data_IF_556600206694
#
_entry.id   IF_556600206694
#
_cell.length_a   1.000
_cell.length_b   1.000
_cell.length_c   1.000
_cell.angle_alpha   90.00
_cell.angle_beta   90.00
_cell.angle_gamma   90.00
#
_symmetry.space_group_name_H-M   'P 1'
#
loop_
_entity.id
_entity.type
_entity.pdbx_description
1 polymer ?
#
# COMPACT_ATOMS: atom_id res chain seq x y z
N UNK A 1 -1.58 39.94 -2.93
CA UNK A 1 -0.89 40.74 -3.88
C UNK A 1 0.71 40.61 -3.87
N UNK A 2 1.10 41.06 -2.55
CA UNK A 2 2.50 41.48 -2.32
C UNK A 2 3.14 40.41 -1.55
N UNK A 3 2.41 39.19 -0.98
CA UNK A 3 3.14 37.68 -0.22
C UNK A 3 3.13 37.11 -1.17
N UNK A 4 2.24 36.57 -2.33
CA UNK A 4 2.53 35.65 -3.55
C UNK A 4 3.64 36.58 -4.26
N UNK A 5 4.31 37.85 -4.36
CA UNK A 5 5.51 38.46 -4.87
C UNK A 5 6.58 38.05 -4.12
N UNK A 6 6.95 38.11 -2.81
CA UNK A 6 7.23 37.35 -2.02
C UNK A 6 7.73 36.09 -1.59
N UNK A 7 6.78 35.02 -1.99
CA UNK A 7 6.78 33.77 -1.88
C UNK A 7 7.56 33.70 -3.20
N UNK A 8 7.23 33.92 -4.66
CA UNK A 8 7.55 33.51 -6.15
C UNK A 8 9.49 33.87 -6.02
N UNK A 9 9.35 35.12 -5.24
CA UNK A 9 11.21 35.33 -5.23
C UNK A 9 11.82 35.10 -3.98
N UNK A 10 11.46 34.04 -3.61
CA UNK A 10 11.87 33.05 -2.38
C UNK A 10 12.17 31.56 -2.76
N UNK A 11 10.88 31.41 -3.97
CA UNK A 11 11.24 30.34 -4.63
C UNK A 11 12.85 30.37 -5.97
N UNK A 12 12.35 31.49 -6.16
CA UNK A 12 13.34 31.51 -7.46
C UNK A 12 15.12 31.88 -6.85
N UNK A 13 14.60 31.82 -5.18
CA UNK A 13 16.10 32.18 -4.64
C UNK A 13 16.21 30.89 -3.98
N UNK A 14 15.62 29.83 -3.99
CA UNK A 14 15.66 28.38 -3.37
C UNK A 14 15.84 27.45 -4.57
N UNK A 15 15.85 27.51 -5.45
CA UNK A 15 15.79 26.80 -6.75
C UNK A 15 17.03 27.00 -7.66
N UNK A 16 18.38 28.06 -7.28
CA UNK A 16 19.62 28.20 -7.54
C UNK A 16 20.06 27.32 -6.21
N UNK A 17 20.49 25.83 -6.81
CA UNK A 17 21.36 24.70 -6.47
C UNK A 17 22.33 25.40 -5.11
N UNK A 18 21.83 25.30 -3.58
CA UNK A 18 22.58 25.22 -2.51
C UNK A 18 23.28 23.72 -2.96
N UNK A 19 24.74 23.76 -2.86
CA UNK A 19 25.68 22.41 -3.07
C UNK A 19 25.49 21.74 -1.55
N UNK A 20 25.27 20.86 -1.63
CA UNK A 20 25.53 19.80 -0.40
C UNK A 20 26.18 19.79 0.85
N UNK A 21 27.71 20.24 0.31
CA UNK A 21 28.67 21.38 1.36
C UNK A 21 28.27 21.38 2.48
N UNK A 22 27.57 22.32 2.95
CA UNK A 22 26.88 23.21 4.30
C UNK A 22 26.62 22.40 5.67
N UNK A 23 25.44 21.05 5.24
CA UNK A 23 25.33 20.91 6.33
C UNK A 23 25.99 19.70 6.99
N UNK A 24 27.01 18.96 5.52
CA UNK A 24 28.07 17.82 6.12
C UNK A 24 29.07 18.53 6.97
N UNK A 25 29.71 20.02 6.78
CA UNK A 25 30.47 20.81 7.25
C UNK A 25 29.93 20.88 8.52
N UNK A 26 28.38 21.66 9.04
CA UNK A 26 27.91 21.88 10.42
C UNK A 26 27.75 20.80 11.25
N UNK A 27 27.31 19.74 10.28
CA UNK A 27 27.58 18.79 11.56
C UNK A 27 28.97 17.87 11.99
N UNK A 28 29.45 18.03 10.78
CA UNK A 28 31.10 18.29 11.67
C UNK A 28 31.78 18.79 12.45
N UNK A 29 31.25 20.33 11.94
CA UNK A 29 31.53 21.50 13.30
C UNK A 29 31.14 20.91 14.44
N UNK A 30 29.72 20.56 14.94
CA UNK A 30 28.91 20.19 15.92
C UNK A 30 29.60 18.81 16.66
N UNK A 31 30.00 18.18 16.10
CA UNK A 31 31.00 16.64 16.73
C UNK A 31 31.66 16.80 16.88
N UNK A 32 32.96 17.94 16.67
CA UNK A 32 33.99 18.11 16.92
C UNK A 32 34.46 19.16 17.78
N UNK A 33 33.32 20.12 17.94
CA UNK A 33 33.02 21.02 19.27
C UNK A 33 32.68 20.07 20.70
N UNK A 34 31.86 19.08 20.32
CA UNK A 34 31.59 17.76 21.37
C UNK A 34 32.61 17.14 21.84
N UNK A 35 33.83 16.77 20.87
CA UNK A 35 35.17 15.86 21.44
C UNK A 35 35.93 16.94 21.57
N UNK A 36 36.10 18.13 21.45
CA UNK A 36 36.81 18.85 22.24
C UNK A 36 36.37 19.35 23.61
N UNK A 37 34.82 19.55 24.23
CA UNK A 37 34.80 19.53 25.40
C UNK A 37 34.27 18.83 26.58
N UNK A 38 34.32 17.07 25.33
CA UNK A 38 34.79 15.85 26.40
C UNK A 38 36.32 15.79 26.62
N UNK A 39 37.38 16.42 25.69
CA UNK A 39 38.79 16.20 26.30
C UNK A 39 39.32 17.71 27.43
N UNK A 40 38.65 18.32 27.32
CA UNK A 40 38.85 19.09 28.40
C UNK A 40 38.44 19.03 29.71
N UNK A 41 37.09 17.79 29.99
CA UNK A 41 36.75 16.97 31.10
C UNK A 41 37.86 15.97 32.04
N UNK A 42 38.69 15.52 31.37
CA UNK A 42 39.77 14.73 32.70
C UNK A 42 40.39 14.53 33.45
N UNK A 43 39.70 14.92 34.51
CA UNK A 43 40.85 14.74 36.02
C UNK A 43 39.70 14.18 37.09
N UNK A 44 40.22 12.85 37.45
CA UNK A 44 39.27 13.30 38.78
C UNK A 44 38.92 11.50 39.52
N UNK A 45 39.92 10.81 39.56
CA UNK A 45 39.85 9.85 40.50
C UNK A 45 38.87 8.02 40.47
N UNK A 46 40.07 7.17 40.76
CA UNK A 46 39.37 5.96 40.93
C UNK A 46 39.71 5.51 42.25
N UNK A 47 38.34 4.54 42.22
CA UNK A 47 38.32 3.66 43.62
C UNK A 47 37.20 2.85 43.34
N UNK A 48 37.84 1.25 43.20
CA UNK A 48 36.79 0.12 43.95
C UNK A 48 34.86 -0.48 43.71
N UNK A 49 35.04 -1.74 43.46
CA UNK A 49 34.57 -2.40 43.83
C UNK A 49 32.57 -2.33 43.93
N UNK A 50 32.16 -2.84 43.41
CA UNK A 50 30.87 -3.65 43.84
C UNK A 50 29.68 -3.95 42.83
N UNK A 51 29.94 -5.13 42.43
CA UNK A 51 28.18 -5.90 41.68
C UNK A 51 27.01 -5.13 42.79
N UNK A 52 26.09 -4.18 41.59
CA UNK A 52 25.04 -3.97 41.65
C UNK A 52 24.73 -3.02 40.58
N UNK A 53 23.65 -3.36 40.08
CA UNK A 53 22.98 -2.54 38.34
C UNK A 53 22.91 -1.36 38.89
N UNK A 54 24.68 -0.89 38.15
CA UNK A 54 24.41 0.84 37.96
C UNK A 54 23.46 1.27 36.72
N UNK A 55 22.53 1.31 36.82
CA UNK A 55 22.11 2.58 35.59
C UNK A 55 22.36 3.60 35.48
N UNK A 56 22.83 4.18 34.77
CA UNK A 56 23.76 5.52 34.55
C UNK A 56 22.33 6.43 35.38
N UNK A 57 22.69 7.46 36.52
CA UNK A 57 21.90 8.10 36.94
C UNK A 57 21.86 8.89 36.20
N UNK A 58 20.53 8.89 35.08
CA UNK A 58 20.85 10.38 34.47
C UNK A 58 20.38 11.64 34.95
N UNK A 59 21.44 12.32 34.54
CA UNK A 59 21.79 13.85 35.33
C UNK A 59 20.51 14.79 34.57
N UNK A 60 19.44 14.97 35.81
CA UNK A 60 18.24 16.29 34.36
C UNK A 60 19.20 16.34 32.95
N UNK A 61 20.43 17.29 33.37
CA UNK A 61 21.40 17.72 32.28
C UNK A 61 21.25 16.78 31.27
N UNK A 62 21.89 15.56 31.32
CA UNK A 62 22.64 14.27 30.43
C UNK A 62 20.67 13.83 29.65
N UNK A 63 19.76 14.22 30.63
CA UNK A 63 18.49 13.73 29.71
C UNK A 63 18.08 14.77 29.18
N UNK A 64 17.98 15.86 29.63
CA UNK A 64 17.55 17.41 28.60
C UNK A 64 18.54 17.05 27.34
N UNK A 65 20.07 16.79 26.98
CA UNK A 65 20.78 16.81 26.03
C UNK A 65 20.29 15.79 25.09
N UNK A 66 20.29 14.75 25.96
CA UNK A 66 19.92 13.55 24.95
C UNK A 66 18.37 13.64 24.15
N UNK A 67 18.02 14.39 24.85
CA UNK A 67 16.42 14.67 23.99
C UNK A 67 16.52 15.57 23.40
N UNK A 68 17.75 16.68 23.21
CA UNK A 68 17.62 17.80 22.40
C UNK A 68 18.43 16.84 20.79
N UNK A 69 19.75 16.25 21.43
CA UNK A 69 20.02 15.07 20.22
C UNK A 69 19.28 14.67 19.57
N UNK A 70 18.27 13.43 20.40
CA UNK A 70 16.98 12.85 19.42
C UNK A 70 16.08 13.59 18.89
N UNK A 71 16.03 14.80 19.09
CA UNK A 71 14.91 16.05 18.90
C UNK A 71 15.57 16.60 17.49
N UNK A 72 16.87 16.76 17.24
CA UNK A 72 17.87 17.29 16.16
C UNK A 72 17.70 15.97 14.96
N UNK A 73 17.94 14.95 15.55
CA UNK A 73 18.52 13.46 15.30
C UNK A 73 16.95 13.29 13.95
N UNK A 74 15.80 13.34 14.81
CA UNK A 74 14.71 12.88 14.27
C UNK A 74 14.01 13.80 13.78
N UNK A 75 14.21 15.26 13.62
CA UNK A 75 13.89 16.49 12.74
C UNK A 75 14.69 16.38 11.48
N UNK A 76 15.71 16.11 11.71
CA UNK A 76 16.71 15.56 10.46
C UNK A 76 16.40 14.77 9.75
N UNK A 77 16.10 13.76 10.41
CA UNK A 77 15.44 12.32 9.59
C UNK A 77 14.39 12.79 9.03
N UNK A 78 13.35 13.27 9.47
CA UNK A 78 12.06 14.51 8.85
C UNK A 78 12.28 14.56 7.90
N UNK A 79 13.50 15.16 7.72
CA UNK A 79 13.58 16.64 6.00
C UNK A 79 13.44 15.71 5.15
N UNK A 80 14.95 14.52 5.54
CA UNK A 80 15.29 13.38 4.55
C UNK A 80 14.08 12.74 3.80
N UNK A 81 13.24 12.08 4.80
CA UNK A 81 11.87 11.68 4.44
C UNK A 81 10.92 12.60 3.67
N UNK A 82 10.94 14.20 3.68
CA UNK A 82 10.42 14.89 3.11
C UNK A 82 11.17 15.52 1.79
N UNK A 83 12.28 15.26 1.49
CA UNK A 83 13.14 15.37 0.33
C UNK A 83 12.40 14.32 -0.82
N UNK A 84 11.49 14.62 -1.72
CA UNK A 84 11.11 13.95 -3.07
C UNK A 84 9.63 13.91 -2.71
N UNK A 85 8.86 14.31 -2.02
CA UNK A 85 7.08 14.20 -1.75
C UNK A 85 6.42 15.54 -2.61
N UNK A 86 6.97 14.99 -3.95
CA UNK A 86 5.74 16.34 -4.90
C UNK A 86 4.61 15.89 -4.60
N UNK A 87 4.02 15.11 -3.91
CA UNK A 87 2.46 15.30 -3.56
C UNK A 87 1.74 17.02 -4.37
N UNK A 88 2.26 18.17 -3.42
CA UNK A 88 1.36 19.52 -3.27
C UNK A 88 2.06 19.99 -4.86
N UNK A 89 3.21 19.38 -5.47
CA UNK A 89 3.09 20.06 -7.04
C UNK A 89 1.40 19.06 -7.78
N UNK A 90 1.71 17.95 -7.38
CA UNK A 90 0.79 17.36 -8.42
C UNK A 90 -0.50 17.46 -8.08
N UNK A 91 -1.23 17.46 -6.49
CA UNK A 91 -2.46 18.10 -6.45
C UNK A 91 -2.93 19.09 -7.07
N UNK A 92 -1.92 20.09 -7.61
CA UNK A 92 -2.44 21.48 -8.12
C UNK A 92 -2.28 20.80 -9.66
N UNK A 93 -1.80 20.16 -10.25
CA UNK A 93 -1.18 20.12 -11.85
C UNK A 93 -1.69 18.28 -12.31
N UNK A 94 -2.59 17.71 -11.51
CA UNK A 94 -2.83 16.52 -12.17
C UNK A 94 -3.35 16.08 -13.03
N UNK A 95 -4.63 17.22 -12.97
CA UNK A 95 -5.43 16.74 -13.95
C UNK A 95 -5.20 17.60 -15.56
N UNK A 96 -4.69 18.52 -15.15
CA UNK A 96 -3.51 19.37 -16.54
C UNK A 96 -2.40 18.46 -16.96
N UNK A 97 -1.70 18.00 -15.78
CA UNK A 97 -0.64 16.59 -16.25
C UNK A 97 -1.49 15.54 -17.31
N UNK A 98 -2.72 14.83 -17.20
CA UNK A 98 -3.33 13.86 -17.56
C UNK A 98 -4.59 14.21 -18.72
N UNK A 99 -5.24 15.00 -18.38
CA UNK A 99 -6.20 15.54 -19.29
C UNK A 99 -6.03 16.12 -20.23
N UNK A 100 -6.23 15.67 -21.59
CA UNK A 100 -6.41 16.16 -22.91
C UNK A 100 -4.99 16.39 -23.76
N UNK A 101 -3.92 15.13 -22.92
CA UNK A 101 -2.48 15.05 -24.00
C UNK A 101 -2.52 13.74 -24.27
N UNK A 102 -2.51 13.45 -25.67
CA UNK A 102 -1.78 12.52 -25.72
C UNK A 102 -0.72 11.67 -25.35
N UNK A 103 -0.94 10.15 -25.36
CA UNK A 103 0.19 9.70 -24.19
C UNK A 103 1.68 9.98 -24.38
N UNK A 104 2.37 10.41 -25.74
CA UNK A 104 3.16 10.71 -26.20
C UNK A 104 4.03 12.06 -25.95
N UNK A 105 2.93 12.71 -25.43
CA UNK A 105 3.46 14.13 -24.94
C UNK A 105 3.37 13.83 -22.94
N UNK A 106 2.68 12.73 -22.20
CA UNK A 106 3.12 12.33 -20.87
C UNK A 106 4.78 11.93 -20.84
N UNK A 107 5.30 12.43 -19.76
CA UNK A 107 6.36 11.92 -19.15
C UNK A 107 6.25 10.88 -18.41
N UNK A 108 7.08 9.68 -18.54
CA UNK A 108 7.03 8.47 -17.70
C UNK A 108 7.45 8.62 -16.08
N UNK A 109 8.01 9.71 -15.73
CA UNK A 109 8.17 10.36 -14.24
C UNK A 109 6.86 10.77 -13.95
N UNK A 110 6.14 11.55 -14.86
CA UNK A 110 5.28 12.05 -14.27
C UNK A 110 4.20 11.00 -13.79
N UNK A 111 4.08 10.40 -14.54
CA UNK A 111 3.00 8.97 -13.94
C UNK A 111 3.71 8.13 -12.99
N UNK A 112 4.74 7.90 -12.95
CA UNK A 112 5.14 7.47 -12.00
C UNK A 112 4.64 8.10 -9.77
N UNK A 113 5.82 9.77 -10.49
CA UNK A 113 5.15 10.25 -9.39
C UNK A 113 3.59 10.20 -8.63
N UNK A 114 2.70 10.23 -10.23
CA UNK A 114 1.30 10.49 -9.67
C UNK A 114 0.61 8.87 -9.13
N UNK A 115 1.17 7.47 -9.92
CA UNK A 115 1.29 6.53 -9.09
C UNK A 115 1.60 6.39 -7.64
N UNK A 116 2.47 6.83 -7.45
CA UNK A 116 3.36 6.95 -6.21
C UNK A 116 2.54 7.76 -5.11
N UNK A 117 2.40 8.83 -5.10
CA UNK A 117 1.63 9.76 -4.51
C UNK A 117 0.21 9.44 -3.97
N UNK A 118 -0.85 8.56 -5.62
CA UNK A 118 -2.28 8.80 -5.16
C UNK A 118 -1.85 7.46 -4.06
N UNK A 119 -0.89 7.08 -4.06
CA UNK A 119 -0.89 5.28 -3.08
C UNK A 119 -1.26 5.46 -1.85
N UNK A 120 -0.75 7.02 -0.95
CA UNK A 120 -0.86 7.21 0.28
C UNK A 120 -1.83 8.62 0.24
N UNK A 121 -2.10 9.33 -0.70
CA UNK A 121 -3.22 10.83 -0.41
C UNK A 121 -3.98 10.90 -0.80
N UNK A 122 -5.27 10.64 -0.03
CA UNK A 122 -6.78 10.48 -0.69
C UNK A 122 -7.23 12.00 -1.37
N UNK A 123 -6.92 13.34 -0.89
CA UNK A 123 -7.07 14.38 -1.94
C UNK A 123 -6.61 14.29 -3.27
N UNK A 124 -5.85 13.64 -3.26
CA UNK A 124 -5.25 13.63 -5.13
C UNK A 124 -5.99 12.94 -5.83
N UNK A 125 -6.28 11.69 -5.11
CA UNK A 125 -7.32 10.22 -5.84
C UNK A 125 -8.63 10.93 -5.93
N UNK A 126 -9.16 11.91 -5.05
CA UNK A 126 -9.94 12.95 -5.32
C UNK A 126 -10.08 13.77 -6.67
N UNK A 127 -8.60 14.12 -6.73
CA UNK A 127 -8.46 14.99 -7.48
C UNK A 127 -8.61 14.49 -8.75
N UNK A 128 -8.21 13.79 -8.80
CA UNK A 128 -8.02 12.78 -10.39
C UNK A 128 -9.31 12.42 -10.43
N UNK A 129 -10.00 11.53 -9.52
CA UNK A 129 -11.39 11.31 -9.90
C UNK A 129 -12.72 12.19 -10.60
N UNK A 130 -12.16 13.53 -10.26
CA UNK A 130 -13.25 14.66 -10.37
C UNK A 130 -13.47 14.54 -12.01
N UNK A 131 -12.51 14.59 -12.93
CA UNK A 131 -12.78 14.61 -14.16
C UNK A 131 -12.30 13.47 -15.00
N UNK A 132 -13.66 12.49 -15.15
CA UNK A 132 -14.20 11.48 -15.85
C UNK A 132 -13.04 11.65 -17.12
N UNK A 133 -12.72 12.28 -17.77
CA UNK A 133 -11.60 11.89 -18.86
C UNK A 133 -10.01 11.96 -18.31
N UNK A 134 -9.80 12.33 -17.27
CA UNK A 134 -8.48 11.68 -16.75
C UNK A 134 -8.55 10.16 -16.67
N UNK A 135 -9.53 9.86 -15.83
CA UNK A 135 -9.68 8.18 -15.95
C UNK A 135 -9.65 7.41 -16.95
N UNK A 136 -10.47 8.34 -18.32
CA UNK A 136 -10.35 7.80 -19.26
C UNK A 136 -8.71 7.83 -20.08
N UNK A 137 -8.27 8.95 -19.97
CA UNK A 137 -6.73 8.91 -20.19
C UNK A 137 -5.83 8.01 -19.65
N UNK A 138 -5.88 7.74 -18.89
CA UNK A 138 -5.11 6.71 -17.13
C UNK A 138 -5.45 5.22 -18.19
N UNK A 139 -6.61 5.14 -18.76
CA UNK A 139 -7.11 3.60 -19.04
C UNK A 139 -6.31 3.26 -20.67
N UNK A 140 -6.01 4.82 -21.31
CA UNK A 140 -5.85 4.78 -22.84
C UNK A 140 -4.22 4.45 -22.68
N UNK A 141 -3.83 5.31 -21.97
CA UNK A 141 -1.85 4.96 -21.51
C UNK A 141 -1.72 3.30 -20.91
N UNK A 142 -2.88 2.82 -20.17
CA UNK A 142 -2.48 1.61 -19.55
C UNK A 142 -2.91 0.77 -20.74
N UNK A 143 -3.40 0.54 -21.68
CA UNK A 143 -3.54 0.43 -22.94
C UNK A 143 -2.75 0.18 -23.85
N UNK A 144 -2.57 1.45 -24.03
CA UNK A 144 -1.59 1.54 -25.33
C UNK A 144 0.10 2.19 -25.42
N UNK A 145 0.40 2.70 -24.27
CA UNK A 145 1.27 3.35 -23.95
C UNK A 145 2.51 2.32 -24.83
N UNK A 146 3.71 2.12 -25.63
CA UNK A 146 4.60 1.81 -25.78
C UNK A 146 5.74 1.24 -24.61
N UNK A 147 5.71 2.21 -23.68
CA UNK A 147 6.66 1.53 -22.58
C UNK A 147 5.75 1.19 -21.25
N UNK A 148 6.70 -0.25 -20.72
CA UNK A 148 5.77 -0.82 -19.97
C UNK A 148 5.27 -0.03 -18.31
N UNK A 149 6.81 0.74 -18.52
CA UNK A 149 6.25 1.50 -17.01
C UNK A 149 4.96 2.30 -17.04
N UNK A 150 5.33 3.29 -18.22
CA UNK A 150 3.90 4.31 -18.54
C UNK A 150 2.62 2.97 -18.17
N UNK A 151 2.08 2.12 -19.09
CA UNK A 151 1.27 1.09 -18.50
C UNK A 151 1.38 0.87 -17.36
N UNK A 152 2.36 0.32 -16.74
CA UNK A 152 2.17 0.25 -14.99
C UNK A 152 1.60 0.89 -14.33
N UNK A 153 2.58 2.52 -14.38
CA UNK A 153 1.86 3.53 -13.36
C UNK A 153 0.50 4.11 -13.45
N UNK A 154 0.06 3.96 -15.10
CA UNK A 154 -1.15 4.37 -15.01
C UNK A 154 -2.33 3.74 -14.53
N UNK A 155 -2.48 2.29 -14.92
CA UNK A 155 -3.47 1.61 -14.14
C UNK A 155 -3.08 1.13 -12.79
N UNK A 156 -1.44 1.34 -12.10
CA UNK A 156 -2.01 1.47 -10.62
C UNK A 156 -2.26 2.94 -10.25
N UNK A 157 -2.23 3.59 -11.16
CA UNK A 157 -3.05 5.05 -10.57
C UNK A 157 -4.25 4.87 -10.50
N UNK A 158 -5.10 4.16 -11.65
CA UNK A 158 -6.35 3.76 -11.28
C UNK A 158 -6.65 2.91 -10.56
N UNK A 159 -5.87 1.77 -9.93
CA UNK A 159 -6.14 1.18 -9.05
C UNK A 159 -6.39 1.97 -7.59
N UNK A 160 -5.53 2.73 -7.34
CA UNK A 160 -5.09 3.62 -6.03
C UNK A 160 -6.15 4.18 -6.29
N UNK A 161 -7.19 5.15 -7.36
CA UNK A 161 -8.38 5.97 -7.42
C UNK A 161 -8.96 5.47 -6.63
N UNK A 162 -9.28 4.15 -7.40
CA UNK A 162 -10.68 3.27 -7.02
C UNK A 162 -10.44 2.87 -5.32
N UNK A 163 -9.27 2.49 -5.37
CA UNK A 163 -9.74 2.17 -3.27
C UNK A 163 -9.79 3.38 -2.60
N UNK A 164 -10.25 4.60 -2.82
CA UNK A 164 -10.94 5.68 -1.69
C UNK A 164 -12.65 5.17 -2.09
N UNK A 165 -13.27 5.35 -0.86
CA UNK A 165 -14.28 5.14 -1.06
C UNK A 165 -15.06 6.26 -1.13
N UNK A 166 -14.58 7.51 -1.88
CA UNK A 166 -15.35 8.87 -1.88
C UNK A 166 -16.54 8.32 -2.93
N UNK A 167 -17.41 9.23 -2.48
CA UNK A 167 -18.75 9.06 -3.60
C UNK A 167 -18.53 10.05 -4.87
N UNK A 168 -17.22 10.88 -5.06
CA UNK A 168 -17.28 11.45 -6.15
C UNK A 168 -16.04 10.46 -6.86
N UNK A 169 -15.56 9.70 -6.39
CA UNK A 169 -15.07 8.70 -7.40
C UNK A 169 -15.93 7.36 -8.10
N UNK A 170 -17.21 7.22 -7.03
CA UNK A 170 -17.89 6.55 -7.82
C UNK A 170 -19.17 7.39 -8.89
N UNK A 171 -19.31 8.65 -8.49
CA UNK A 171 -19.74 9.51 -9.11
C UNK A 171 -19.42 9.63 -11.25
N UNK A 172 -17.87 9.40 -10.27
CA UNK A 172 -17.02 9.70 -11.83
C UNK A 172 -16.88 8.46 -12.89
N UNK A 173 -16.45 7.06 -11.84
CA UNK A 173 -16.65 5.74 -12.87
C UNK A 173 -17.51 5.83 -13.54
N UNK A 174 -18.69 5.84 -13.00
CA UNK A 174 -20.26 5.69 -13.76
C UNK A 174 -20.67 6.34 -14.31
N UNK A 175 -20.05 8.21 -14.82
CA UNK A 175 -20.43 8.78 -15.57
C UNK A 175 -19.43 8.43 -17.20
N UNK A 176 -18.45 7.74 -16.77
CA UNK A 176 -17.87 7.51 -18.13
C UNK A 176 -17.45 6.33 -18.52
N UNK A 177 -18.07 5.12 -18.58
CA UNK A 177 -18.00 3.87 -18.72
C UNK A 177 -17.07 2.84 -18.56
N UNK A 178 -16.20 3.85 -17.50
CA UNK A 178 -14.23 3.58 -16.90
C UNK A 178 -14.31 1.85 -16.67
N UNK A 179 -16.09 1.78 -15.98
CA UNK A 179 -15.96 0.09 -15.21
C UNK A 179 -15.52 -0.67 -16.76
N UNK A 180 -16.67 -0.46 -17.51
CA UNK A 180 -16.72 -1.24 -18.74
C UNK A 180 -15.31 -1.63 -18.91
N UNK A 181 -14.79 -0.97 -19.49
CA UNK A 181 -13.02 -0.60 -20.45
C UNK A 181 -11.89 -1.51 -19.31
N UNK A 182 -12.03 -1.11 -18.02
CA UNK A 182 -11.49 -1.89 -17.13
C UNK A 182 -11.58 -2.98 -16.98
N UNK A 183 -12.73 -3.51 -17.41
CA UNK A 183 -13.32 -5.14 -17.33
C UNK A 183 -12.62 -5.33 -18.55
N UNK A 184 -12.70 -4.75 -19.98
CA UNK A 184 -12.63 -5.33 -21.14
C UNK A 184 -11.20 -5.60 -20.86
N UNK A 185 -10.01 -4.42 -20.56
CA UNK A 185 -8.62 -4.63 -20.64
C UNK A 185 -7.74 -5.47 -19.19
N UNK A 186 -8.66 -6.26 -18.11
CA UNK A 186 -8.31 -7.10 -17.41
C UNK A 186 -8.50 -8.48 -17.98
N UNK A 187 -9.38 -8.57 -19.25
CA UNK A 187 -9.57 -9.48 -19.56
C UNK A 187 -9.00 -9.83 -20.33
N UNK A 188 -8.23 -9.44 -21.32
CA UNK A 188 -7.50 -9.25 -22.68
C UNK A 188 -6.35 -9.93 -22.08
N UNK A 189 -5.93 -11.17 -23.07
CA UNK A 189 -4.92 -11.88 -22.52
C UNK A 189 -3.54 -11.43 -23.60
N UNK A 190 -3.51 -10.34 -24.09
CA UNK A 190 -2.58 -9.58 -24.81
C UNK A 190 -1.72 -8.47 -23.58
N UNK A 191 -2.92 -8.06 -22.77
CA UNK A 191 -2.18 -6.93 -21.31
C UNK A 191 -1.19 -7.40 -20.59
N UNK A 192 -0.42 -6.74 -20.28
CA UNK A 192 0.84 -7.26 -18.94
C UNK A 192 -0.23 -7.66 -17.95
N UNK A 193 0.16 -8.65 -17.62
CA UNK A 193 -0.07 -9.14 -15.93
C UNK A 193 -0.48 -7.87 -14.78
N UNK A 194 0.58 -7.27 -14.62
CA UNK A 194 0.93 -5.86 -13.73
C UNK A 194 -0.93 -5.18 -14.19
N UNK A 195 -0.65 -4.74 -15.99
CA UNK A 195 -1.57 -4.25 -16.01
C UNK A 195 -3.33 -4.78 -15.76
N UNK A 196 -3.60 -6.27 -16.20
CA UNK A 196 -4.53 -6.98 -15.79
C UNK A 196 -4.97 -7.24 -13.84
N UNK A 197 -3.62 -7.04 -13.48
CA UNK A 197 -3.92 -7.11 -12.02
C UNK A 197 -4.52 -5.82 -11.45
N UNK A 198 -4.05 -4.84 -11.91
CA UNK A 198 -4.53 -3.65 -10.77
C UNK A 198 -5.61 -3.40 -11.64
N UNK A 199 -6.04 -3.81 -12.78
CA UNK A 199 -7.75 -3.51 -13.10
C UNK A 199 -8.74 -3.74 -12.37
N UNK A 200 -8.09 -5.35 -12.16
CA UNK A 200 -9.08 -6.06 -11.44
C UNK A 200 -9.08 -6.04 -10.13
N UNK A 201 -7.99 -5.78 -9.51
CA UNK A 201 -7.63 -4.70 -7.89
C UNK A 201 -8.70 -3.23 -8.21
N UNK A 202 -8.89 -2.34 -9.04
CA UNK A 202 -9.79 -1.51 -9.24
C UNK A 202 -11.32 -1.80 -9.26
N UNK A 203 -11.32 -2.67 -9.85
CA UNK A 203 -13.01 -3.63 -9.89
C UNK A 203 -13.41 -4.11 -8.06
N UNK A 204 -12.04 -4.30 -7.62
CA UNK A 204 -12.73 -5.19 -6.49
C UNK A 204 -12.53 -4.54 -5.61
N UNK A 205 -12.23 -3.28 -5.42
CA UNK A 205 -12.28 -1.80 -4.97
C UNK A 205 -13.43 -1.50 -4.95
N UNK A 206 -13.82 -1.27 -6.26
CA UNK A 206 -15.28 -0.48 -6.59
C UNK A 206 -16.30 -1.21 -5.81
N UNK A 207 -16.18 -2.98 -6.54
CA UNK A 207 -17.27 -3.91 -5.59
C UNK A 207 -17.67 -3.60 -3.91
N UNK A 208 -16.25 -3.33 -3.41
CA UNK A 208 -16.34 -3.64 -1.91
C UNK A 208 -16.48 -2.13 -1.13
N UNK A 209 -16.30 -1.11 -2.30
CA UNK A 209 -16.56 0.16 -1.33
C UNK A 209 -17.73 0.80 -1.78
N UNK A 210 -18.87 0.20 -2.88
CA UNK A 210 -19.65 0.58 -3.33
C UNK A 210 -21.37 -0.34 -2.79
N UNK A 211 -21.80 0.95 -1.57
CA UNK A 211 -23.20 0.65 -1.19
C UNK A 211 -23.92 0.14 -2.24
N UNK A 212 -24.85 -1.41 -1.81
CA UNK A 212 -25.52 -1.98 -2.58
C UNK A 212 -27.21 -1.44 -3.48
N UNK A 213 -27.45 -0.08 -2.47
CA UNK A 213 -28.22 0.57 -3.18
C UNK A 213 -28.28 2.06 -3.87
N UNK A 214 -26.93 1.60 -4.31
CA UNK A 214 -26.37 2.85 -5.12
C UNK A 214 -26.02 2.26 -6.67
N UNK A 215 -26.20 3.56 -7.89
CA UNK A 215 -26.60 2.77 -9.42
C UNK A 215 -25.21 2.22 -9.73
N UNK A 216 -24.31 2.85 -9.04
CA UNK A 216 -23.08 1.90 -9.53
C UNK A 216 -23.34 0.59 -8.95
N UNK A 217 -23.25 0.27 -8.29
CA UNK A 217 -23.44 -1.53 -7.92
C UNK A 217 -24.22 -2.57 -8.56
N UNK A 218 -25.75 -1.91 -8.91
CA UNK A 218 -26.30 -2.57 -10.39
C UNK A 218 -25.81 -2.63 -11.58
N UNK A 219 -24.34 -1.27 -11.94
CA UNK A 219 -23.86 -1.15 -13.28
C UNK A 219 -22.30 -2.40 -13.07
N UNK A 220 -21.82 -2.52 -11.80
CA UNK A 220 -20.81 -3.97 -11.49
C UNK A 220 -21.88 -4.65 -11.76
N UNK A 221 -22.89 -5.29 -11.24
CA UNK A 221 -23.49 -6.68 -11.38
C UNK A 221 -23.73 -6.91 -12.49
N UNK A 222 -24.86 -5.95 -13.66
CA UNK A 222 -25.17 -6.21 -14.75
C UNK A 222 -24.23 -6.36 -15.90
N UNK A 223 -22.73 -6.27 -15.37
CA UNK A 223 -21.53 -6.11 -16.04
C UNK A 223 -21.17 -7.46 -16.57
N UNK A 224 -21.26 -8.56 -17.57
CA UNK A 224 -20.89 -9.92 -17.52
C UNK A 224 -19.03 -9.54 -17.63
N UNK A 225 -18.29 -8.69 -18.07
CA UNK A 225 -17.24 -8.63 -18.07
C UNK A 225 -16.31 -8.28 -17.00
N UNK A 226 -17.22 -7.62 -16.07
CA UNK A 226 -16.87 -7.38 -14.64
C UNK A 226 -16.95 -8.68 -13.68
N UNK A 227 -17.86 -9.35 -13.91
CA UNK A 227 -17.77 -10.63 -13.73
C UNK A 227 -17.01 -11.86 -13.88
N UNK A 228 -16.37 -11.71 -15.47
CA UNK A 228 -15.35 -12.32 -16.00
C UNK A 228 -13.92 -11.94 -15.68
N UNK A 229 -13.93 -10.73 -15.67
CA UNK A 229 -12.78 -10.20 -15.12
C UNK A 229 -12.21 -10.47 -13.67
N UNK A 230 -12.46 -10.24 -12.49
CA UNK A 230 -12.91 -11.00 -11.21
C UNK A 230 -12.26 -12.27 -11.07
N UNK A 231 -12.76 -13.56 -11.84
CA UNK A 231 -13.20 -14.75 -11.73
C UNK A 231 -11.93 -14.83 -12.85
N UNK A 232 -11.55 -14.84 -13.68
CA UNK A 232 -10.01 -14.57 -14.41
C UNK A 232 -8.63 -14.28 -13.42
N UNK A 233 -8.95 -13.39 -12.94
CA UNK A 233 -7.51 -12.88 -11.58
C UNK A 233 -7.79 -13.75 -10.50
N UNK A 234 -8.89 -14.34 -10.07
CA UNK A 234 -8.97 -15.00 -9.15
C UNK A 234 -8.23 -16.82 -9.58
N UNK A 235 -8.77 -16.94 -10.81
CA UNK A 235 -7.78 -18.62 -11.14
C UNK A 235 -6.47 -18.22 -11.69
N UNK A 236 -6.04 -16.79 -11.95
CA UNK A 236 -4.62 -17.02 -12.30
C UNK A 236 -3.23 -16.92 -11.94
N UNK A 237 -2.86 -17.96 -11.37
CA UNK A 237 -1.65 -18.40 -10.12
C UNK A 237 -0.81 -17.41 -10.09
N UNK A 238 -0.61 -16.18 -11.49
CA UNK A 238 0.76 -15.30 -11.38
C UNK A 238 -0.33 -14.01 -10.40
N UNK A 239 -1.20 -13.73 -10.89
CA UNK A 239 -2.03 -12.77 -10.15
C UNK A 239 -2.97 -12.65 -9.04
N UNK A 240 -3.71 -13.86 -8.54
CA UNK A 240 -4.36 -14.53 -7.72
C UNK A 240 -4.62 -13.93 -6.70
N UNK A 241 -5.30 -12.87 -6.63
CA UNK A 241 -5.42 -12.47 -4.75
C UNK A 241 -6.69 -12.27 -4.11
N UNK A 242 -6.77 -12.58 -2.75
CA UNK A 242 -8.25 -13.43 -2.07
C UNK A 242 -8.98 -11.68 -2.25
N UNK A 243 -8.59 -10.32 -2.37
CA UNK A 243 -9.35 -9.47 -2.54
C UNK A 243 -10.28 -9.90 -3.88
N UNK A 244 -9.76 -10.53 -5.04
CA UNK A 244 -10.44 -11.03 -6.59
C UNK A 244 -11.39 -12.12 -5.88
N UNK A 245 -10.79 -12.97 -5.21
CA UNK A 245 -11.74 -14.01 -4.60
C UNK A 245 -13.18 -13.49 -4.11
N UNK A 246 -13.06 -12.74 -3.21
CA UNK A 246 -14.27 -11.91 -2.17
C UNK A 246 -15.60 -10.97 -3.04
N UNK A 247 -14.39 -10.15 -4.43
CA UNK A 247 -15.24 -9.29 -4.77
C UNK A 247 -16.27 -10.11 -5.91
N UNK A 248 -15.57 -11.54 -6.61
CA UNK A 248 -16.15 -12.23 -7.43
C UNK A 248 -17.29 -12.80 -6.50
N UNK A 249 -16.96 -13.37 -5.15
CA UNK A 249 -18.28 -14.22 -5.01
C UNK A 249 -19.22 -13.05 -4.28
N UNK A 250 -19.11 -11.96 -3.93
CA UNK A 250 -20.07 -10.98 -3.59
C UNK A 250 -21.04 -10.75 -4.94
N UNK A 251 -20.08 -10.61 -6.26
CA UNK A 251 -20.89 -10.08 -7.26
C UNK A 251 -21.52 -11.27 -7.83
N UNK A 252 -21.16 -12.37 -7.42
CA UNK A 252 -21.67 -13.97 -7.89
C UNK A 252 -23.31 -14.09 -7.36
N UNK A 253 -23.31 -13.51 -6.19
CA UNK A 253 -24.22 -13.87 -4.84
C UNK A 253 -25.37 -12.77 -5.56
N UNK A 254 -25.13 -11.16 -5.69
CA UNK A 254 -25.86 -10.70 -6.22
C UNK A 254 -26.16 -11.04 -7.63
N UNK A 255 -25.08 -10.94 -8.48
CA UNK A 255 -26.17 -11.63 -9.67
C UNK A 255 -27.08 -12.79 -9.89
N UNK A 256 -26.94 -13.90 -9.20
CA UNK A 256 -27.94 -14.78 -8.83
C UNK A 256 -29.06 -14.11 -8.64
N UNK A 257 -29.25 -13.46 -7.59
CA UNK A 257 -30.14 -12.96 -6.73
C UNK A 257 -31.12 -12.26 -7.96
N UNK A 258 -30.91 -11.82 -9.18
CA UNK A 258 -31.26 -11.09 -10.16
C UNK A 258 -31.21 -11.67 -11.89
N UNK A 259 -32.71 -12.59 -11.61
CA UNK A 259 -32.99 -12.98 -12.67
C UNK A 259 -32.42 -12.63 -14.01
N UNK A 260 -33.15 -11.53 -14.11
CA UNK A 260 -32.24 -10.80 -15.71
C UNK A 260 -30.66 -11.00 -15.88
N UNK A 261 -30.06 -10.53 -14.78
CA UNK A 261 -28.33 -10.61 -15.02
C UNK A 261 -28.22 -11.93 -15.00
N UNK A 262 -28.34 -12.86 -14.19
CA UNK A 262 -27.62 -14.74 -14.11
C UNK A 262 -28.39 -14.89 -15.53
N UNK A 263 -29.65 -14.37 -16.11
CA UNK A 263 -29.87 -15.38 -17.61
C UNK A 263 -28.93 -14.24 -18.51
N UNK A 264 -28.88 -12.89 -18.65
CA UNK A 264 -27.83 -12.16 -19.74
C UNK A 264 -26.01 -13.30 -19.58
N UNK A 265 -26.01 -13.12 -18.12
CA UNK A 265 -24.83 -14.19 -18.28
C UNK A 265 -24.65 -15.61 -18.66
N UNK A 266 -25.80 -16.29 -18.58
CA UNK A 266 -25.78 -17.70 -18.74
C UNK A 266 -26.25 -17.41 -20.64
N UNK A 267 -26.43 -16.84 -20.82
CA UNK A 267 -26.85 -16.83 -22.76
C UNK A 267 -25.45 -16.13 -23.01
N UNK A 268 -24.60 -15.34 -22.59
CA UNK A 268 -23.34 -14.69 -23.06
C UNK A 268 -22.26 -15.84 -22.80
N UNK A 269 -21.86 -16.02 -21.52
CA UNK A 269 -20.95 -16.98 -21.11
C UNK A 269 -21.51 -18.13 -20.35
N UNK A 270 -22.11 -18.85 -20.73
CA UNK A 270 -22.62 -19.88 -20.13
C UNK A 270 -21.42 -20.59 -19.03
N UNK A 271 -20.12 -21.24 -19.50
CA UNK A 271 -19.21 -21.29 -18.22
C UNK A 271 -19.00 -20.62 -17.68
N UNK A 272 -19.25 -19.08 -17.60
CA UNK A 272 -19.09 -17.79 -16.46
C UNK A 272 -20.49 -18.45 -15.22
N UNK A 273 -20.97 -18.61 -15.88
CA UNK A 273 -22.77 -18.77 -15.04
C UNK A 273 -22.24 -20.27 -13.84
N UNK A 274 -22.30 -21.26 -14.06
CA UNK A 274 -21.58 -22.33 -13.90
C UNK A 274 -20.33 -21.81 -12.26
N UNK A 275 -19.79 -21.24 -13.06
CA UNK A 275 -18.60 -20.81 -11.95
C UNK A 275 -19.24 -20.11 -10.77
N UNK A 276 -19.81 -19.06 -11.52
CA UNK A 276 -20.50 -18.08 -10.31
C UNK A 276 -21.51 -18.63 -9.40
N UNK A 277 -21.88 -19.65 -10.06
CA UNK A 277 -22.77 -20.41 -8.99
C UNK A 277 -21.97 -21.24 -7.89
N UNK A 278 -20.89 -21.94 -8.23
CA UNK A 278 -19.69 -22.67 -7.27
C UNK A 278 -19.16 -21.38 -6.62
N UNK A 279 -19.05 -19.71 -6.55
CA UNK A 279 -18.23 -18.86 -5.94
C UNK A 279 -19.12 -18.49 -5.04
N UNK A 280 -20.38 -18.72 -5.27
CA UNK A 280 -21.56 -17.79 -4.75
C UNK A 280 -22.19 -18.92 -3.35
N UNK A 281 -22.10 -20.17 -3.65
CA UNK A 281 -22.00 -21.30 -3.06
C UNK A 281 -21.11 -21.25 -2.10
N UNK A 282 -19.93 -21.10 -1.99
CA UNK A 282 -18.79 -21.07 -1.08
C UNK A 282 -18.75 -20.26 -0.07
N UNK A 283 -19.16 -18.96 -0.50
CA UNK A 283 -19.50 -17.96 -0.15
C UNK A 283 -20.31 -17.97 1.14
N UNK A 284 -21.77 -18.12 0.56
CA UNK A 284 -22.64 -18.78 1.25
C UNK A 284 -22.43 -19.54 1.99
N UNK A 285 -21.80 -20.57 2.05
CA UNK A 285 -21.10 -21.86 3.02
C UNK A 285 -20.51 -21.20 4.41
N UNK A 286 -19.31 -20.02 3.75
CA UNK A 286 -18.72 -19.27 4.85
C UNK A 286 -19.47 -18.38 5.64
N UNK A 287 -20.17 -17.56 5.18
CA UNK A 287 -20.96 -16.56 5.82
C UNK A 287 -22.13 -17.61 6.69
N UNK A 288 -22.78 -18.40 6.34
CA UNK A 288 -23.15 -19.68 7.63
C UNK A 288 -22.22 -19.67 8.89
N UNK A 289 -21.15 -20.16 8.46
CA UNK A 289 -20.37 -20.55 9.49
C UNK A 289 -19.71 -19.24 10.09
N UNK A 290 -19.86 -19.18 11.46
CA UNK A 290 -19.16 -18.14 12.29
C UNK A 290 -17.91 -17.96 12.43
N UNK A 291 -17.56 -19.74 12.68
CA UNK A 291 -16.08 -19.94 12.29
C UNK A 291 -15.25 -19.95 11.31
N UNK A 292 -15.78 -20.10 9.96
CA UNK A 292 -14.98 -19.66 9.08
C UNK A 292 -15.18 -18.27 8.71
N UNK A 293 -16.10 -17.43 9.19
CA UNK A 293 -16.25 -15.99 8.79
C UNK A 293 -15.34 -15.56 9.80
N UNK A 294 -15.17 -16.01 10.75
CA UNK A 294 -14.05 -15.00 11.95
C UNK A 294 -12.85 -15.50 11.48
N UNK A 295 -12.32 -17.04 11.08
CA UNK A 295 -10.92 -16.86 10.27
C UNK A 295 -10.91 -16.58 9.05
N UNK A 296 -11.65 -15.92 8.41
CA UNK A 296 -11.71 -14.52 7.35
C UNK A 296 -11.09 -13.88 7.60
N UNK A 297 -11.82 -13.48 8.52
CA UNK A 297 -11.45 -12.03 9.23
C UNK A 297 -10.40 -11.61 9.52
N UNK A 298 -9.55 -12.57 10.43
CA UNK A 298 -8.25 -12.37 11.25
C UNK A 298 -7.46 -12.43 9.51
N UNK A 299 -7.50 -13.39 8.96
CA UNK A 299 -6.79 -13.31 7.73
C UNK A 299 -6.73 -11.88 6.99
N UNK A 300 -7.83 -10.93 7.19
CA UNK A 300 -7.91 -9.85 6.34
C UNK A 300 -7.33 -8.78 7.20
N UNK A 301 -7.72 -8.67 9.02
CA UNK A 301 -7.23 -7.55 9.33
C UNK A 301 -5.87 -7.25 9.69
N UNK A 302 -5.01 -8.33 9.36
CA UNK A 302 -3.48 -8.08 9.52
C UNK A 302 -3.72 -8.92 11.35
N UNK A 303 -5.00 -9.05 12.02
CA UNK A 303 -4.92 -10.08 13.45
C UNK A 303 -4.40 -11.56 13.21
N UNK A 304 -4.10 -12.03 11.98
CA UNK A 304 -2.71 -13.18 11.95
C UNK A 304 -1.57 -13.40 12.34
N UNK A 305 -0.94 -11.67 11.80
CA UNK A 305 0.42 -11.92 12.51
C UNK A 305 0.76 -11.49 14.28
N UNK A 306 -0.59 -11.00 14.68
CA UNK A 306 -0.36 -10.96 15.88
C UNK A 306 -0.50 -11.84 16.71
N UNK A 307 -1.71 -13.06 16.22
CA UNK A 307 -1.89 -14.14 16.53
C UNK A 307 -0.76 -14.92 16.63
N UNK A 308 0.26 -15.11 15.67
CA UNK A 308 1.57 -16.07 15.72
C UNK A 308 2.26 -15.22 16.47
N UNK A 309 2.45 -14.14 16.26
CA UNK A 309 3.31 -13.43 17.52
C UNK A 309 3.11 -13.94 18.87
N UNK A 310 1.72 -13.85 19.45
CA UNK A 310 0.93 -14.43 20.70
C UNK A 310 1.74 -16.05 21.07
N UNK A 311 1.42 -16.94 20.00
CA UNK A 311 1.36 -18.22 19.70
C UNK A 311 3.00 -18.34 20.01
N UNK A 312 3.65 -17.54 19.32
CA UNK A 312 5.26 -17.86 19.36
C UNK A 312 5.79 -17.59 20.51
N UNK A 313 5.18 -16.69 21.28
CA UNK A 313 5.53 -15.48 22.76
C UNK A 313 5.44 -16.56 24.11
N UNK A 314 4.01 -17.65 23.83
CA UNK A 314 3.43 -18.24 24.47
C UNK A 314 4.50 -19.53 24.21
N UNK A 315 5.04 -20.12 23.07
CA UNK A 315 5.78 -20.65 23.16
C UNK A 315 6.99 -20.82 23.55
N UNK A 316 7.55 -19.62 23.27
CA UNK A 316 9.20 -19.42 23.65
C UNK A 316 9.16 -19.29 25.20
N UNK A 317 7.96 -18.70 25.71
CA UNK A 317 8.17 -18.51 27.43
C UNK A 317 8.09 -19.52 27.94
N UNK A 318 6.92 -20.90 27.29
CA UNK A 318 7.05 -22.08 28.02
C UNK A 318 8.32 -22.99 28.20
N UNK A 319 8.75 -22.58 26.65
CA UNK A 319 10.36 -23.57 26.48
C UNK A 319 11.19 -22.87 27.55
N UNK A 320 11.63 -21.76 27.84
CA UNK A 320 12.46 -21.26 28.20
C UNK A 320 12.04 -21.76 30.23
N UNK A 321 10.76 -21.27 30.60
CA UNK A 321 10.49 -21.96 31.63
C UNK A 321 10.90 -23.45 31.88
N UNK A 322 10.14 -24.18 31.40
CA UNK A 322 10.96 -25.81 31.03
C UNK A 322 12.46 -25.97 30.97
N UNK A 323 13.31 -24.96 30.42
CA UNK A 323 14.81 -25.32 30.35
C UNK A 323 15.50 -24.95 31.32
N UNK A 324 14.76 -23.95 32.52
CA UNK A 324 15.04 -23.50 33.80
C UNK A 324 14.40 -24.75 34.80
N UNK A 325 14.03 -25.47 34.61
CA UNK A 325 13.64 -26.67 35.53
C UNK A 325 12.46 -26.40 36.06
N UNK A 326 11.22 -25.29 35.52
CA UNK A 326 10.51 -24.34 36.63
C UNK A 326 8.92 -25.51 36.59
N UNK A 327 8.16 -25.52 37.76
CA UNK A 327 7.00 -26.29 37.95
C UNK A 327 5.75 -25.82 36.42
N UNK A 328 5.14 -26.95 36.76
CA UNK A 328 3.84 -26.47 35.15
C UNK A 328 3.37 -25.84 35.26
N UNK A 329 2.89 -24.85 36.62
CA UNK A 329 2.24 -23.91 36.88
C UNK A 329 3.10 -22.45 36.60
N UNK A 330 4.34 -22.71 36.62
CA UNK A 330 5.32 -21.44 36.44
C UNK A 330 5.40 -21.35 34.81
N UNK A 331 5.58 -22.63 34.06
CA UNK A 331 5.40 -22.74 32.82
C UNK A 331 4.42 -22.48 31.95
N UNK A 332 3.26 -22.66 32.54
CA UNK A 332 2.03 -22.17 32.15
C UNK A 332 1.76 -20.49 32.18
N UNK A 333 2.31 -20.09 32.93
CA UNK A 333 2.51 -18.70 33.16
C UNK A 333 3.58 -18.01 32.74
N UNK A 334 4.41 -18.61 32.82
CA UNK A 334 5.69 -18.01 31.29
C UNK A 334 5.24 -17.80 30.05
N UNK A 335 4.56 -18.97 29.66
CA UNK A 335 3.59 -19.07 28.47
C UNK A 335 3.05 -17.66 28.48
N UNK A 336 1.73 -17.49 29.15
CA UNK A 336 0.60 -16.48 29.27
C UNK A 336 1.18 -15.40 29.42
N UNK A 337 2.16 -14.86 30.05
CA UNK A 337 2.69 -13.66 30.09
C UNK A 337 3.66 -13.18 28.96
N UNK A 338 4.27 -14.42 28.69
CA UNK A 338 5.23 -13.69 27.12
C UNK A 338 3.89 -13.76 25.85
N UNK A 339 3.45 -14.33 25.54
CA UNK A 339 2.20 -14.53 25.13
C UNK A 339 1.38 -13.21 24.60
N UNK A 340 1.04 -12.64 26.28
CA UNK A 340 0.79 -11.01 25.69
C UNK A 340 1.50 -10.18 26.01
N UNK A 341 2.58 -9.97 25.87
CA UNK A 341 3.49 -8.89 25.65
C UNK A 341 4.03 -8.75 24.37
N UNK A 342 4.29 -10.45 23.78
CA UNK A 342 4.77 -10.24 22.68
C UNK A 342 4.01 -9.74 21.65
N UNK A 343 2.46 -9.81 21.76
CA UNK A 343 1.68 -9.67 20.71
C UNK A 343 0.82 -7.51 21.18
N UNK A 344 0.70 -7.38 22.38
CA UNK A 344 0.26 -6.55 22.75
C UNK A 344 1.48 -4.92 23.06
N UNK A 345 2.82 -5.64 22.93
CA UNK A 345 3.49 -4.28 22.68
C UNK A 345 3.53 -3.89 21.49
N UNK A 346 3.74 -4.93 20.32
CA UNK A 346 3.87 -4.27 19.18
C UNK A 346 2.51 -3.79 18.67
N UNK A 347 1.55 -4.30 18.60
CA UNK A 347 0.11 -3.52 18.58
C UNK A 347 0.23 -2.06 19.22
N UNK A 348 0.33 -2.18 20.15
CA UNK A 348 0.23 -1.02 20.83
C UNK A 348 2.01 0.45 20.01
N UNK A 349 2.43 -0.03 20.19
CA UNK A 349 3.68 0.66 19.87
C UNK A 349 3.77 0.83 18.32
N UNK A 350 3.59 -0.32 17.61
CA UNK A 350 3.84 -0.41 16.30
C UNK A 350 2.96 -0.55 15.40
N UNK A 351 2.01 -0.72 15.62
CA UNK A 351 0.83 -1.27 15.09
C UNK A 351 -0.27 -0.06 15.18
N UNK A 352 0.05 0.96 16.27
CA UNK A 352 -1.00 2.34 16.90
C UNK A 352 -0.07 3.07 15.51
N UNK A 353 1.42 3.24 15.81
CA UNK A 353 1.71 4.37 15.04
C UNK A 353 1.91 3.94 13.58
N UNK A 354 1.86 3.04 13.37
CA UNK A 354 1.78 2.53 11.69
C UNK A 354 0.00 3.17 11.44
N UNK A 355 -0.63 2.42 12.15
CA UNK A 355 -1.96 3.01 11.73
C UNK A 355 -2.46 4.79 12.13
N UNK A 356 -2.05 4.99 13.00
CA UNK A 356 -2.35 6.82 13.41
C UNK A 356 -1.18 7.45 11.90
N UNK A 357 0.44 6.81 11.80
CA UNK A 357 0.84 7.42 10.77
C UNK A 357 0.28 7.57 9.32
N UNK A 358 -0.27 6.18 9.22
CA UNK A 358 -0.98 6.16 7.51
C UNK A 358 -2.66 6.84 7.71
N UNK A 359 -3.24 7.15 8.30
CA UNK A 359 -4.00 8.00 8.76
C UNK A 359 -4.11 9.69 9.10
N UNK A 360 -2.62 9.95 9.24
CA UNK A 360 -2.40 11.24 9.46
C UNK A 360 -1.60 11.54 7.25
N UNK A 361 -1.06 10.79 6.99
CA UNK A 361 -0.31 10.85 5.77
C UNK A 361 -1.58 10.53 4.67
N UNK A 362 -2.40 10.18 4.86
CA UNK A 362 -4.02 10.43 3.61
C UNK A 362 -4.29 11.60 4.06
N UNK A 363 -4.37 12.58 4.71
CA UNK A 363 -4.61 13.54 4.98
C UNK A 363 -3.80 15.02 4.77
N UNK A 364 -2.52 14.57 4.72
CA UNK A 364 -2.20 15.93 4.54
C UNK A 364 -1.35 16.18 3.09
N UNK A 365 -1.45 17.40 2.51
CA UNK A 365 -1.49 17.43 1.51
C UNK A 365 0.32 18.30 1.29
N UNK A 366 0.98 18.56 2.24
CA UNK A 366 2.19 19.07 2.32
C UNK A 366 3.69 18.26 3.40
N UNK A 367 4.92 18.38 3.21
CA UNK A 367 5.67 17.17 3.42
C UNK A 367 5.76 18.12 5.15
N UNK A 368 5.13 19.69 5.30
CA UNK A 368 5.99 19.79 6.85
C UNK A 368 5.08 19.35 7.79
N UNK A 369 4.23 19.17 8.06
CA UNK A 369 2.92 18.45 8.54
C UNK A 369 3.22 16.82 8.83
N UNK A 370 3.96 16.76 7.83
CA UNK A 370 4.25 14.88 7.70
C UNK A 370 5.67 15.34 8.76
N UNK A 371 6.75 15.52 8.24
CA UNK A 371 7.46 15.97 8.86
C UNK A 371 7.57 15.78 10.59
N UNK A 372 6.49 17.37 11.38
CA UNK A 372 6.22 17.90 12.29
C UNK A 372 5.81 16.81 12.74
N UNK A 373 4.50 15.65 12.31
CA UNK A 373 3.99 14.36 12.51
C UNK A 373 4.58 13.24 13.19
N UNK A 374 6.07 13.04 12.01
CA UNK A 374 7.09 12.14 12.29
C UNK A 374 7.52 12.02 13.45
N UNK A 375 8.50 13.98 13.79
CA UNK A 375 9.43 14.05 14.73
C UNK A 375 8.72 14.01 15.96
N UNK A 376 7.15 14.32 16.03
CA UNK A 376 6.13 13.85 16.91
C UNK A 376 6.07 12.89 17.37
N UNK A 377 5.87 11.38 16.75
CA UNK A 377 6.00 10.57 16.82
C UNK A 377 7.21 9.63 17.21
N UNK A 378 8.53 10.05 16.87
CA UNK A 378 9.23 9.63 17.65
C UNK A 378 9.81 10.09 18.76
N UNK A 379 9.33 11.25 19.57
CA UNK A 379 8.83 11.91 20.83
C UNK A 379 8.35 11.12 21.57
N UNK A 380 7.35 11.03 21.06
CA UNK A 380 5.83 10.16 21.59
C UNK A 380 6.28 9.07 22.08
N UNK A 381 7.77 8.37 21.85
CA UNK A 381 8.18 7.12 22.12
C UNK A 381 9.27 6.85 23.27
N UNK A 382 9.68 8.18 23.97
CA UNK A 382 10.54 8.95 24.65
C UNK A 382 10.16 7.78 26.21
N UNK A 383 8.82 7.92 26.60
CA UNK A 383 8.16 7.62 27.55
C UNK A 383 8.28 6.10 27.52
N UNK A 384 8.31 5.41 26.52
CA UNK A 384 9.12 3.80 26.49
C UNK A 384 10.09 3.31 26.95
N UNK A 385 11.01 4.86 27.35
CA UNK A 385 12.53 4.27 27.92
C UNK A 385 12.00 3.88 29.66
N UNK A 386 11.17 3.92 30.00
CA UNK A 386 10.94 4.26 31.32
C UNK A 386 9.63 3.38 31.41
N UNK A 387 8.84 2.55 30.69
CA UNK A 387 7.76 1.44 30.68
C UNK A 387 8.41 0.12 30.45
N UNK A 388 9.51 -0.06 28.97
CA UNK A 388 10.18 -1.00 28.70
C UNK A 388 10.76 -1.50 29.65
N UNK A 389 11.81 -1.40 31.05
CA UNK A 389 12.08 -2.20 32.01
C UNK A 389 11.51 -2.93 32.64
N UNK A 390 10.09 -2.47 32.58
CA UNK A 390 8.88 -3.06 33.64
C UNK A 390 8.63 -3.75 32.37
N UNK A 391 8.22 -3.87 31.76
CA UNK A 391 7.77 -5.03 30.67
C UNK A 391 8.62 -6.16 30.58
N UNK A 392 10.24 -5.86 30.51
CA UNK A 392 10.97 -6.71 30.24
C UNK A 392 11.09 -7.51 32.03
N UNK A 393 10.84 -6.99 32.85
CA UNK A 393 10.57 -7.70 34.03
C UNK A 393 9.80 -8.78 34.04
N UNK A 394 8.55 -8.22 33.46
CA UNK A 394 7.35 -9.10 33.61
C UNK A 394 7.35 -10.27 32.97
N UNK A 395 8.02 -9.99 31.49
CA UNK A 395 8.45 -11.18 31.06
C UNK A 395 9.32 -10.95 30.30
N UNK A 396 10.66 -11.56 30.89
CA UNK A 396 11.59 -11.43 30.50
C UNK A 396 11.82 -12.24 28.92
N UNK A 397 12.97 -12.21 28.38
CA UNK A 397 13.09 -12.85 26.64
C UNK A 397 11.96 -12.44 25.78
N UNK A 398 11.12 -11.53 26.14
CA UNK A 398 9.52 -11.51 24.90
C UNK A 398 10.17 -11.51 23.97
N UNK A 399 11.01 -10.40 23.27
CA UNK A 399 11.83 -10.34 21.99
C UNK A 399 12.14 -11.51 21.59
N UNK A 400 12.41 -12.39 22.15
CA UNK A 400 12.31 -13.82 21.61
C UNK A 400 11.36 -14.70 20.81
N UNK A 401 10.68 -14.64 21.80
CA UNK A 401 8.98 -14.91 21.93
C UNK A 401 8.37 -13.95 20.68
N UNK A 402 8.44 -12.90 20.24
CA UNK A 402 8.45 -12.23 18.86
C UNK A 402 9.23 -12.49 18.19
N UNK A 403 10.25 -12.75 17.81
CA UNK A 403 10.89 -13.34 16.51
C UNK A 403 10.54 -14.46 16.03
N UNK A 404 10.03 -15.55 16.99
CA UNK A 404 9.59 -17.20 17.12
C UNK A 404 8.38 -16.76 16.19
N UNK A 405 7.28 -16.06 17.01
CA UNK A 405 6.34 -15.62 15.94
C UNK A 405 6.26 -15.09 14.81
N UNK A 406 7.08 -14.05 14.42
CA UNK A 406 7.30 -13.53 12.95
C UNK A 406 7.93 -14.65 12.49
N UNK A 407 8.67 -15.73 12.72
CA UNK A 407 9.15 -16.63 11.87
C UNK A 407 8.12 -17.78 11.57
N UNK A 408 6.98 -17.96 12.70
CA UNK A 408 5.77 -18.60 12.03
C UNK A 408 5.32 -18.32 10.78
N UNK A 409 5.21 -16.83 11.37
CA UNK A 409 4.07 -16.05 10.69
C UNK A 409 4.44 -16.05 9.10
N UNK A 410 5.70 -15.57 8.87
CA UNK A 410 6.00 -15.93 7.50
C UNK A 410 6.10 -16.93 6.82
N UNK A 411 6.23 -18.11 7.40
CA UNK A 411 6.81 -19.85 7.09
C UNK A 411 5.33 -19.63 7.12
N UNK A 412 4.01 -19.19 7.53
CA UNK A 412 2.95 -19.48 7.27
C UNK A 412 2.48 -19.23 5.78
N UNK A 413 2.73 -17.47 5.93
CA UNK A 413 2.07 -17.58 4.39
C UNK A 413 3.36 -17.59 3.57
N UNK A 414 4.40 -18.38 3.99
CA UNK A 414 4.83 -18.68 2.78
C UNK A 414 4.92 -20.73 2.28
N UNK A 415 4.08 -20.89 2.88
CA UNK A 415 3.12 -22.69 3.06
C UNK A 415 2.54 -22.45 2.56
N UNK A 416 1.48 -21.19 3.18
CA UNK A 416 -0.30 -21.13 2.12
C UNK A 416 -0.83 -20.31 1.35
N UNK A 417 0.73 -20.12 0.30
CA UNK A 417 0.73 -19.10 -1.02
C UNK A 417 -0.01 -17.91 -0.39
N UNK A 418 0.27 -17.00 0.79
CA UNK A 418 -0.41 -16.23 0.77
C UNK A 418 -0.32 -14.97 0.36
N UNK A 419 -1.33 -14.49 -0.59
CA UNK A 419 -1.00 -13.24 -1.55
C UNK A 419 -0.09 -12.42 -1.09
N UNK A 420 0.43 -11.82 0.09
CA UNK A 420 1.11 -11.02 0.93
C UNK A 420 2.03 -11.07 0.19
N UNK A 421 2.89 -12.41 0.10
CA UNK A 421 4.29 -12.17 -0.28
C UNK A 421 4.79 -12.52 -1.45
N UNK A 422 3.70 -12.75 -2.41
CA UNK A 422 3.99 -12.39 -3.79
C UNK A 422 4.25 -11.40 -4.60
N UNK A 423 5.31 -11.24 -4.73
CA UNK A 423 6.37 -10.05 -4.64
C UNK A 423 5.42 -9.12 -6.65
N UNK A 424 5.10 -8.05 -6.11
CA UNK A 424 4.74 -7.53 -7.80
C UNK A 424 5.85 -7.16 -8.81
N UNK A 425 7.24 -7.49 -8.13
CA UNK A 425 8.91 -7.44 -8.51
C UNK A 425 8.40 -8.83 -9.79
N UNK A 426 7.91 -10.06 -9.30
CA UNK A 426 7.65 -11.48 -10.21
C UNK A 426 6.99 -11.25 -11.42
N UNK A 427 6.04 -10.58 -11.31
CA UNK A 427 5.14 -10.11 -12.61
C UNK A 427 5.90 -9.04 -13.33
N UNK A 428 6.48 -7.77 -12.66
CA UNK A 428 7.47 -7.09 -13.67
C UNK A 428 8.28 -7.68 -14.79
N UNK A 429 9.03 -8.50 -13.62
CA UNK A 429 9.86 -9.87 -14.68
C UNK A 429 9.26 -10.50 -15.88
N UNK A 430 8.27 -11.04 -15.63
CA UNK A 430 7.70 -11.34 -16.03
C UNK A 430 7.00 -10.89 -17.65
N UNK A 431 6.51 -9.14 -17.11
CA UNK A 431 5.79 -8.57 -18.10
C UNK A 431 7.15 -8.17 -18.84
N UNK A 432 8.04 -7.94 -18.84
CA UNK A 432 9.50 -7.45 -19.41
C UNK A 432 9.92 -8.85 -20.16
N UNK A 433 9.93 -10.17 -19.59
CA UNK A 433 10.63 -11.20 -20.31
C UNK A 433 9.44 -11.47 -21.64
N UNK A 434 7.82 -11.29 -21.32
CA UNK A 434 7.37 -11.28 -22.44
C UNK A 434 7.31 -10.33 -23.26
N UNK A 435 7.19 -8.92 -23.22
CA UNK A 435 8.02 -7.97 -23.98
C UNK A 435 8.99 -8.11 -24.51
N UNK A 436 9.99 -8.74 -24.55
CA UNK A 436 11.50 -8.80 -24.93
C UNK A 436 10.85 -9.80 -25.89
N UNK A 437 10.53 -10.82 -25.96
CA UNK A 437 10.07 -12.15 -26.65
C UNK A 437 8.84 -12.00 -27.87
N UNK A 438 8.08 -11.51 -27.01
CA UNK A 438 6.70 -11.31 -28.09
C UNK A 438 6.36 -9.88 -28.85
N UNK A 439 6.95 -8.75 -28.16
CA UNK A 439 6.34 -7.03 -28.25
C UNK A 439 5.28 -6.73 -27.68
N UNK A 440 5.55 -5.58 -27.26
CA UNK A 440 3.80 -4.79 -26.21
C UNK A 440 3.31 -5.36 -27.77
N UNK A 441 1.92 -5.86 -27.21
CA UNK A 441 0.76 -5.88 -28.22
C UNK A 441 -0.24 -4.33 -27.50
N UNK A 442 -1.28 -4.23 -28.56
CA UNK A 442 -1.76 -2.81 -28.43
C UNK A 442 -3.35 -3.60 -28.15
N UNK A 443 -3.41 -3.48 -26.75
CA UNK A 443 -4.97 -4.34 -26.27
C UNK A 443 -5.97 -4.35 -26.88
N UNK A 444 -5.80 -2.69 -28.34
CA UNK A 444 -6.93 -2.93 -28.96
C UNK A 444 -7.11 -3.67 -29.67
N UNK A 445 -6.32 -4.71 -29.92
CA UNK A 445 -6.51 -5.18 -31.85
C UNK A 445 -7.66 -6.73 -31.95
N UNK A 446 -8.29 -6.84 -30.35
CA UNK A 446 -9.53 -7.48 -30.23
C UNK A 446 -10.61 -7.15 -30.10
N UNK A 447 -11.02 -5.43 -29.52
CA UNK A 447 -12.20 -4.87 -29.11
C UNK A 447 -12.60 -3.96 -29.70
N UNK A 448 -13.16 -4.19 -30.81
CA UNK A 448 -14.03 -2.68 -31.49
C UNK A 448 -14.75 -1.18 -30.44
N UNK A 449 -15.48 -2.16 -29.43
CA UNK A 449 -16.41 -1.08 -28.49
C UNK A 449 -15.15 -0.49 -27.84
N UNK A 450 -14.04 -1.06 -27.23
CA UNK A 450 -13.15 -0.42 -26.59
C UNK A 450 -12.08 0.80 -27.47
N UNK A 451 -12.22 0.51 -28.72
CA UNK A 451 -11.28 1.42 -29.68
C UNK A 451 -12.69 2.82 -29.87
N UNK A 452 -13.69 2.48 -30.06
CA UNK A 452 -14.85 3.31 -29.88
C UNK A 452 -14.95 4.36 -28.96
N UNK A 453 -14.90 3.89 -27.70
CA UNK A 453 -15.02 3.72 -26.37
C UNK A 453 -13.20 4.79 -25.45
N UNK A 454 -12.49 4.49 -25.89
CA UNK A 454 -11.55 5.42 -25.86
C UNK A 454 -11.18 6.62 -27.08
N UNK A 455 -12.39 7.04 -27.87
CA UNK A 455 -11.80 8.09 -29.27
C UNK A 455 -10.82 8.07 -29.95
N UNK A 456 -10.31 6.76 -30.24
CA UNK A 456 -9.11 6.18 -31.25
C UNK A 456 -9.30 6.64 -32.88
N UNK A 457 -10.39 6.97 -32.73
CA UNK A 457 -10.91 7.75 -34.43
C UNK A 457 -10.44 9.28 -34.49
N UNK A 458 -10.03 9.73 -33.50
CA UNK A 458 -9.69 11.07 -32.88
C UNK A 458 -8.14 11.13 -32.97
N UNK A 459 -7.59 10.02 -32.41
CA UNK A 459 -6.08 9.71 -32.32
C UNK A 459 -5.07 9.22 -33.67
N UNK A 460 -6.46 8.77 -34.59
CA UNK A 460 -5.31 9.01 -35.87
C UNK A 460 -4.77 9.77 -36.55
N UNK A 461 -5.13 11.23 -36.71
CA UNK A 461 -4.64 11.97 -37.31
C UNK A 461 -3.03 12.66 -36.73
N UNK A 462 -2.85 12.45 -35.46
CA UNK A 462 -1.52 13.01 -35.14
C UNK A 462 -0.14 11.79 -34.15
N UNK A 463 -0.98 9.90 -34.83
CA UNK A 463 0.21 9.09 -34.21
C UNK A 463 0.78 8.50 -35.20
N UNK A 464 0.23 8.90 -36.73
CA UNK A 464 0.85 8.39 -37.78
C UNK A 464 0.38 6.64 -38.08
N UNK A 465 0.33 5.91 -38.26
CA UNK A 465 -0.16 4.26 -38.56
C UNK A 465 0.13 3.50 -37.20
N UNK A 466 -0.24 3.46 -36.49
CA UNK A 466 -0.37 2.27 -35.38
C UNK A 466 -0.22 0.95 -36.01
N UNK A 467 0.70 0.44 -35.83
CA UNK A 467 1.34 -0.86 -36.38
C UNK A 467 0.66 -1.93 -36.09
N UNK A 468 -0.28 -2.03 -36.48
CA UNK A 468 -1.18 -3.95 -36.08
C UNK A 468 -0.55 -4.62 -36.34
N UNK A 469 0.24 -4.90 -35.60
CA UNK A 469 1.09 -6.70 -35.80
C UNK A 469 -0.24 -7.58 -36.21
N UNK A 470 0.06 -8.03 -37.49
CA UNK A 470 -0.73 -9.51 -37.95
C UNK A 470 -0.26 -10.37 -36.49
N UNK A 471 -1.04 -10.50 -35.47
CA UNK A 471 -0.79 -12.17 -35.01
C UNK A 471 -1.33 -13.31 -35.49
N UNK A 472 0.32 -13.65 -37.00
CA UNK A 472 -0.34 -14.88 -37.53
C UNK A 472 -0.57 -16.08 -36.61
N UNK A 473 -1.61 -16.64 -36.41
CA UNK A 473 -1.43 -18.39 -35.98
C UNK A 473 -1.56 -18.86 -34.78
#
# INVERSE_FOLDING_TARGET
MELHKKAMTHAAVAGRAMPLRSGHAQARAAVEAARRREASGGGGDSGGGGGGGVFPTFTRRGVVAASVAFAVAAGSYGVYMADGDDTAYLLATAPQLVAGRHWSRLQEDDLEGLAAASGTNDALKAVLAREPEVLRQLLRVAALAPELSMRNAASKTLDNVCQAAAPQVRASVLDSDVVTAMAHIAEDKSMTLVVRKNLASALAHLVANTPADEPLAAALVDNVHVHSALANASDNIYIRRRAFDKAAAALAIAALERPETASKIGVERPELLARLDKLAESARATQASWLASAGDSIADSGLLLYLHTALGGGAWGALQAFRAGESSQAIARAALRTSLVTSLVPICVVGGMVTLYNYVRRQVDDPLPLMAFHTGSMLALYPLIFIMPAVDAWAPMWIGGHVVGFISFFTYLYVTDADLLKADGELLMRDTAIAETKGLASGLANTPDLAAFLHLDEVADDAGPVALVPTDK
#
